data_IF_601574191987
#
_entry.id   IF_601574191987
#
_cell.length_a   1.000
_cell.length_b   1.000
_cell.length_c   1.000
_cell.angle_alpha   90.00
_cell.angle_beta   90.00
_cell.angle_gamma   90.00
#
_symmetry.space_group_name_H-M   'P 1'
#
loop_
_entity.id
_entity.type
_entity.pdbx_description
1 polymer ?
#
# COMPACT_ATOMS: atom_id res chain seq x y z
N UNK A 1 2.97 13.50 14.02
CA UNK A 1 2.04 13.29 12.91
C UNK A 1 2.99 14.08 11.19
N UNK A 2 3.21 13.23 10.84
CA UNK A 2 3.62 13.78 9.22
C UNK A 2 2.28 13.93 8.60
N UNK A 3 2.17 15.09 8.22
CA UNK A 3 1.34 15.55 6.75
C UNK A 3 2.00 15.42 5.77
N UNK A 4 1.96 14.55 4.90
CA UNK A 4 2.13 14.48 3.73
C UNK A 4 1.57 14.84 2.54
N UNK A 5 1.61 16.02 2.06
CA UNK A 5 0.27 16.57 1.14
C UNK A 5 1.20 15.92 -0.81
N UNK A 6 0.61 15.20 -1.21
CA UNK A 6 1.08 15.10 -2.62
C UNK A 6 1.20 15.82 -3.33
N UNK A 7 2.20 16.69 -4.07
CA UNK A 7 1.76 17.21 -5.58
C UNK A 7 2.04 18.96 -5.09
N UNK A 8 2.53 19.58 -6.19
CA UNK A 8 2.52 21.23 -5.74
C UNK A 8 1.63 22.17 -5.51
N UNK A 9 0.12 21.28 -5.61
CA UNK A 9 -1.17 21.73 -5.28
C UNK A 9 -1.26 21.27 -3.87
N UNK A 10 -1.74 22.06 -2.50
CA UNK A 10 -1.76 21.39 -1.52
C UNK A 10 -3.55 20.46 -1.61
N UNK A 11 -3.26 19.16 -1.28
CA UNK A 11 -4.09 18.14 -1.74
C UNK A 11 -4.07 16.72 -1.85
N UNK A 12 -4.69 16.27 -1.45
CA UNK A 12 -4.98 15.16 -2.39
C UNK A 12 -5.21 14.03 -3.64
N UNK A 13 -4.02 13.23 -4.01
CA UNK A 13 -4.00 12.79 -4.81
C UNK A 13 -5.62 12.57 -5.86
N UNK A 14 -5.95 12.92 -6.84
CA UNK A 14 -7.25 13.09 -7.61
C UNK A 14 -8.64 13.46 -6.50
N UNK A 15 -8.01 14.34 -5.49
CA UNK A 15 -8.93 14.35 -3.72
C UNK A 15 -9.34 13.29 -2.90
N UNK A 16 -8.68 12.41 -3.49
CA UNK A 16 -9.06 11.01 -2.48
C UNK A 16 -7.90 10.91 -1.38
N UNK A 17 -8.22 10.63 -0.04
CA UNK A 17 -7.00 10.98 0.77
C UNK A 17 -6.52 9.27 0.77
N UNK A 18 -7.46 8.35 0.44
CA UNK A 18 -6.85 6.92 0.46
C UNK A 18 -6.10 6.38 -0.69
N UNK A 19 -5.42 7.46 -1.56
CA UNK A 19 -4.29 7.52 -2.30
C UNK A 19 -3.03 8.20 -1.95
N UNK A 20 -3.57 9.00 -0.65
CA UNK A 20 -1.81 9.36 -0.23
C UNK A 20 -0.89 8.96 0.16
N UNK A 21 -0.02 8.61 -0.07
CA UNK A 21 1.53 7.92 0.71
C UNK A 21 1.55 8.51 1.74
N UNK A 22 1.66 8.17 3.09
CA UNK A 22 2.24 8.93 3.80
C UNK A 22 3.68 8.71 4.42
N UNK A 23 3.73 7.11 4.75
CA UNK A 23 5.24 6.50 5.20
C UNK A 23 5.09 5.56 4.07
N UNK A 24 6.38 5.06 3.95
CA UNK A 24 7.73 4.11 4.09
C UNK A 24 8.41 3.61 4.49
N UNK A 25 8.29 1.87 4.98
CA UNK A 25 9.12 1.38 5.90
C UNK A 25 9.80 0.26 4.94
N UNK A 26 11.09 -0.14 5.23
CA UNK A 26 12.03 -1.25 4.57
C UNK A 26 12.72 -1.50 6.34
N UNK A 27 12.93 -2.70 6.55
CA UNK A 27 13.41 -3.55 7.29
C UNK A 27 13.58 -5.13 7.47
N UNK A 28 15.06 -5.03 8.25
CA UNK A 28 15.38 -7.31 8.31
C UNK A 28 14.21 -7.35 9.16
N UNK A 29 13.40 -8.89 8.66
CA UNK A 29 12.40 -9.67 9.61
C UNK A 29 13.15 -9.53 10.68
N UNK A 30 12.75 -9.48 11.89
CA UNK A 30 13.27 -10.15 13.32
C UNK A 30 13.30 -11.31 13.13
N UNK A 31 14.40 -11.92 13.92
CA UNK A 31 14.92 -13.40 13.71
C UNK A 31 14.68 -14.31 12.42
N UNK A 32 14.69 -13.50 11.20
CA UNK A 32 14.99 -14.04 10.25
C UNK A 32 15.43 -12.96 9.24
N UNK A 33 16.81 -12.77 9.05
CA UNK A 33 17.81 -11.52 8.39
C UNK A 33 17.63 -11.69 6.66
N UNK A 34 17.35 -12.99 6.14
CA UNK A 34 17.15 -12.96 4.46
C UNK A 34 16.15 -12.67 4.48
N UNK A 35 14.65 -12.20 5.32
CA UNK A 35 14.01 -11.45 4.69
C UNK A 35 13.82 -10.25 4.96
N UNK A 36 12.80 -9.41 4.65
CA UNK A 36 12.49 -8.15 4.84
C UNK A 36 11.39 -7.42 4.63
N UNK A 37 11.07 -6.33 5.53
CA UNK A 37 9.41 -6.61 5.60
C UNK A 37 9.49 -5.20 5.34
N UNK A 38 8.67 -5.08 4.29
CA UNK A 38 7.90 -3.89 3.35
C UNK A 38 6.91 -2.75 4.30
N UNK A 39 6.76 -2.01 4.56
CA UNK A 39 4.99 -1.23 5.26
C UNK A 39 5.29 -0.03 4.00
N UNK A 40 3.88 0.51 4.02
CA UNK A 40 3.63 1.00 3.09
C UNK A 40 1.86 1.60 3.71
N UNK A 41 1.96 2.86 4.52
CA UNK A 41 1.29 3.91 4.68
C UNK A 41 0.39 4.64 4.18
N UNK A 42 -0.67 4.52 4.11
CA UNK A 42 -1.61 5.33 3.28
C UNK A 42 -2.64 6.25 4.13
N UNK A 43 -3.12 6.84 3.80
CA UNK A 43 -4.33 8.09 4.05
C UNK A 43 -3.88 8.42 5.69
N UNK A 44 -3.75 9.68 5.45
CA UNK A 44 -2.99 10.82 6.52
C UNK A 44 -4.79 10.84 7.59
N UNK A 45 -5.70 10.26 7.33
CA UNK A 45 -6.70 10.79 8.11
C UNK A 45 -7.50 11.88 8.34
N UNK A 46 -6.81 12.92 7.47
CA UNK A 46 -6.95 14.59 7.38
C UNK A 46 -8.44 14.63 7.19
N UNK A 47 -9.26 13.79 6.64
CA UNK A 47 -10.16 13.86 5.68
C UNK A 47 -11.02 13.69 7.11
N UNK A 48 -10.69 12.85 8.03
CA UNK A 48 -11.99 12.51 9.24
C UNK A 48 -11.87 13.82 9.81
N UNK A 49 -13.86 13.30 10.52
CA UNK A 49 -13.92 14.92 11.60
C UNK A 49 -14.99 13.68 12.28
N UNK A 50 -14.28 13.62 13.77
CA UNK A 50 -12.53 13.97 14.35
C UNK A 50 -11.38 13.77 13.69
N UNK A 51 -10.48 13.97 13.35
CA UNK A 51 -9.27 13.22 12.73
C UNK A 51 -8.73 12.36 13.73
N UNK A 52 -8.12 11.50 13.36
CA UNK A 52 -7.59 10.13 14.52
C UNK A 52 -6.53 9.55 13.62
N UNK A 53 -5.55 8.79 14.83
CA UNK A 53 -4.86 8.05 13.87
C UNK A 53 -5.17 6.66 13.60
N UNK A 54 -6.83 6.30 13.47
CA UNK A 54 -6.82 5.15 12.61
C UNK A 54 -7.66 5.35 12.03
N UNK A 55 -8.22 5.12 10.95
CA UNK A 55 -9.50 5.48 9.69
C UNK A 55 -10.15 4.06 9.80
N UNK A 56 -11.31 4.19 9.55
CA UNK A 56 -11.97 3.22 8.99
C UNK A 56 -12.73 3.09 7.59
N UNK A 57 -12.32 4.08 6.59
CA UNK A 57 -12.55 4.08 5.34
C UNK A 57 -11.63 2.89 4.70
N UNK A 58 -12.25 2.38 3.88
CA UNK A 58 -11.69 1.28 2.89
C UNK A 58 -10.77 1.46 2.27
N UNK A 59 -9.51 0.69 1.86
CA UNK A 59 -8.67 1.24 0.77
C UNK A 59 -9.87 1.25 -0.57
N UNK A 60 -9.08 2.13 -1.56
CA UNK A 60 -9.38 2.50 -2.80
C UNK A 60 -9.99 1.24 -3.76
N UNK A 61 -10.55 1.15 -4.12
CA UNK A 61 -10.88 -0.39 -4.91
C UNK A 61 -10.59 0.09 -6.59
N UNK A 62 -10.25 1.15 -6.64
CA UNK A 62 -9.79 1.39 -8.17
C UNK A 62 -8.64 1.97 -8.13
N UNK A 63 -7.71 1.67 -7.55
CA UNK A 63 -5.96 2.19 -7.08
C UNK A 63 -5.34 1.10 -7.23
N UNK A 64 -4.62 0.75 -7.85
CA UNK A 64 -3.24 0.06 -7.44
C UNK A 64 -2.10 0.35 -6.20
N UNK A 65 -1.81 -0.16 -5.60
CA UNK A 65 -0.95 0.47 -4.41
C UNK A 65 0.57 -0.78 -4.69
N UNK A 66 1.65 -0.06 -4.93
CA UNK A 66 2.81 -0.43 -5.46
C UNK A 66 3.15 -0.17 -5.01
N UNK A 67 4.44 -1.13 -4.03
CA UNK A 67 6.09 -1.45 -3.61
C UNK A 67 6.88 -1.75 -5.14
N UNK A 68 8.03 -1.01 -5.68
CA UNK A 68 9.25 -0.71 -6.14
C UNK A 68 10.12 -0.93 -5.60
N UNK A 69 11.15 -1.67 -5.96
CA UNK A 69 12.32 -2.45 -5.41
C UNK A 69 13.08 -2.57 -6.17
N UNK A 70 14.10 -1.74 -6.22
CA UNK A 70 15.89 -1.47 -6.78
C UNK A 70 16.56 -2.25 -6.40
N UNK A 71 17.07 -3.47 -6.95
CA UNK A 71 17.89 -4.88 -6.39
C UNK A 71 19.57 -4.04 -6.66
N UNK A 72 19.79 -3.67 -8.45
CA UNK A 72 20.65 -3.04 -8.76
C UNK A 72 21.67 -1.69 -8.06
N UNK A 73 20.41 -0.57 -7.96
CA UNK A 73 20.93 0.59 -7.34
C UNK A 73 21.42 1.31 -8.47
N UNK A 74 20.70 1.35 -9.38
CA UNK A 74 20.67 2.08 -10.58
C UNK A 74 19.37 3.05 -10.42
N UNK A 75 18.69 2.87 -10.10
CA UNK A 75 17.07 3.14 -9.53
C UNK A 75 16.05 3.22 -10.67
N UNK A 76 16.21 2.02 -11.28
CA UNK A 76 15.22 1.19 -12.10
C UNK A 76 14.48 -0.03 -11.11
N UNK A 77 13.36 -0.36 -10.57
CA UNK A 77 12.85 -1.42 -10.08
C UNK A 77 12.90 -2.51 -11.06
N UNK A 78 13.37 -3.60 -10.06
CA UNK A 78 13.92 -5.06 -10.55
C UNK A 78 12.70 -5.80 -10.01
N UNK A 79 12.12 -5.51 -8.89
CA UNK A 79 10.61 -6.11 -8.67
C UNK A 79 9.99 -5.11 -8.38
N UNK A 80 8.43 -5.80 -8.42
CA UNK A 80 7.44 -4.83 -7.67
C UNK A 80 6.29 -5.31 -6.97
N UNK A 81 5.66 -5.34 -6.24
CA UNK A 81 4.64 -5.54 -5.34
C UNK A 81 3.65 -4.85 -5.37
N UNK A 82 2.21 -5.69 -6.14
CA UNK A 82 0.93 -4.88 -6.52
C UNK A 82 -0.20 -5.56 -5.78
N UNK A 83 -1.00 -4.44 -4.93
CA UNK A 83 -1.60 -4.73 -4.35
C UNK A 83 -3.34 -4.30 -4.66
N UNK A 84 -3.58 -5.20 -5.25
CA UNK A 84 -5.43 -4.08 -5.56
C UNK A 84 -6.24 -4.93 -4.26
N UNK A 85 -7.69 -4.14 -3.98
CA UNK A 85 -8.43 -4.16 -2.97
C UNK A 85 -9.85 -4.53 -3.97
N UNK A 86 -10.55 -5.24 -3.03
CA UNK A 86 -11.97 -5.43 -3.64
C UNK A 86 -12.90 -4.22 -3.33
N UNK A 87 -14.00 -4.21 -3.60
CA UNK A 87 -15.11 -3.13 -3.03
C UNK A 87 -15.22 -3.91 -1.96
N UNK A 88 -15.61 -2.68 -1.09
CA UNK A 88 -16.44 -3.44 0.03
C UNK A 88 -17.56 -3.18 -0.09
N UNK A 89 -18.09 -3.00 -0.93
CA UNK A 89 -20.04 -3.38 -1.13
C UNK A 89 -20.09 -4.95 -0.48
N UNK A 90 -20.73 -5.18 0.23
CA UNK A 90 -21.50 -6.14 0.99
C UNK A 90 -20.64 -6.96 2.05
N UNK A 91 -19.74 -6.56 2.24
CA UNK A 91 -18.61 -7.22 3.40
C UNK A 91 -17.34 -6.87 3.18
N UNK A 92 -16.57 -7.76 3.78
CA UNK A 92 -15.66 -7.25 4.15
C UNK A 92 -14.52 -6.82 2.85
N UNK A 93 -13.58 -6.22 2.78
CA UNK A 93 -12.47 -5.87 1.64
C UNK A 93 -11.29 -7.12 1.87
N UNK A 94 -11.36 -7.35 0.28
CA UNK A 94 -10.38 -8.57 0.05
C UNK A 94 -9.22 -7.96 -0.50
N UNK A 95 -7.87 -8.21 -0.35
CA UNK A 95 -6.76 -7.81 -1.10
C UNK A 95 -6.39 -9.06 -1.70
N UNK A 96 -5.60 -8.81 -3.58
CA UNK A 96 -4.94 -9.40 -4.05
C UNK A 96 -3.36 -8.90 -4.17
N UNK A 97 -2.41 -9.39 -3.95
CA UNK A 97 -0.99 -9.09 -4.14
C UNK A 97 -0.22 -10.02 -5.56
N UNK A 98 -0.04 -9.23 -6.12
CA UNK A 98 1.20 -9.50 -7.50
C UNK A 98 2.08 -9.34 -7.08
N UNK A 99 3.20 -10.16 -7.66
CA UNK A 99 4.35 -9.92 -7.97
C UNK A 99 5.27 -9.82 -9.44
N UNK A 100 5.93 -9.08 -9.70
CA UNK A 100 7.01 -8.71 -11.01
C UNK A 100 7.79 -8.61 -11.22
N UNK A 101 8.37 -9.31 -11.98
CA UNK A 101 9.78 -9.15 -12.09
C UNK A 101 10.44 -8.76 -13.43
N UNK A 102 11.70 -8.15 -13.08
CA UNK A 102 12.13 -7.69 -14.69
C UNK A 102 11.95 -6.27 -15.23
N UNK A 103 11.93 -5.83 -16.14
CA UNK A 103 11.50 -4.87 -16.88
C UNK A 103 10.15 -4.28 -16.85
N UNK A 104 9.42 -5.65 -16.53
CA UNK A 104 7.88 -5.12 -16.46
C UNK A 104 7.73 -4.53 -15.11
N UNK A 105 9.07 -4.90 -13.86
CA UNK A 105 8.36 -3.91 -12.66
C UNK A 105 8.92 -2.74 -12.48
N UNK A 106 9.19 -1.63 -13.71
CA UNK A 106 9.72 -0.69 -13.87
C UNK A 106 8.63 0.46 -14.22
N UNK A 107 7.65 -0.39 -15.03
CA UNK A 107 6.35 -0.25 -15.83
C UNK A 107 5.42 0.36 -14.97
N UNK A 108 4.21 0.76 -15.41
CA UNK A 108 2.89 1.20 -15.00
C UNK A 108 1.63 0.18 -15.13
N UNK A 109 2.25 -1.19 -15.73
CA UNK A 109 1.03 -2.29 -15.37
C UNK A 109 0.42 -3.17 -14.51
N UNK A 110 -0.48 -3.77 -14.52
CA UNK A 110 -1.28 -4.09 -13.62
C UNK A 110 -0.88 -5.79 -13.49
N UNK A 111 -0.05 -6.12 -14.05
CA UNK A 111 0.29 -7.95 -14.54
C UNK A 111 1.22 -8.48 -13.11
N UNK A 112 1.21 -9.59 -13.15
CA UNK A 112 2.91 -10.21 -12.49
C UNK A 112 1.43 -11.41 -11.59
N UNK A 113 2.46 -12.26 -11.54
CA UNK A 113 2.10 -13.53 -10.37
C UNK A 113 1.29 -13.53 -9.17
N UNK A 114 0.38 -13.77 -9.03
CA UNK A 114 -0.38 -13.75 -7.89
C UNK A 114 0.39 -14.56 -7.23
N UNK A 115 0.25 -13.85 -5.72
CA UNK A 115 1.30 -14.99 -4.55
C UNK A 115 0.02 -14.71 -3.30
N UNK A 116 -0.32 -13.76 -3.16
CA UNK A 116 -1.44 -13.76 -2.19
C UNK A 116 -2.80 -13.65 -3.14
N UNK A 117 -3.88 -14.67 -2.91
CA UNK A 117 -5.39 -14.13 -3.32
C UNK A 117 -6.43 -13.82 -2.47
N UNK A 118 -7.43 -12.82 -2.41
CA UNK A 118 -8.63 -12.84 -1.59
C UNK A 118 -7.81 -12.79 -0.32
N UNK A 119 -6.94 -12.42 0.28
CA UNK A 119 -7.28 -12.37 1.65
C UNK A 119 -8.01 -11.79 2.56
N UNK A 120 -8.47 -11.45 3.05
CA UNK A 120 -9.28 -10.45 4.32
C UNK A 120 -8.36 -9.10 4.83
N UNK A 121 -8.90 -8.11 4.70
CA UNK A 121 -8.36 -7.09 5.37
C UNK A 121 -8.68 -6.78 6.51
N UNK A 122 -7.99 -6.60 7.65
CA UNK A 122 -8.03 -6.35 8.79
C UNK A 122 -8.70 -4.62 9.31
N UNK A 123 -10.10 -5.09 9.58
CA UNK A 123 -10.64 -3.41 10.07
C UNK A 123 -9.98 -3.55 11.13
N UNK A 124 -9.05 -2.27 11.61
CA UNK A 124 -8.34 -2.43 13.17
C UNK A 124 -9.31 -2.22 14.04
N UNK A 125 -9.32 -3.51 14.54
CA UNK A 125 -8.91 -3.87 16.52
C UNK A 125 -7.72 -3.73 16.72
N UNK A 126 -7.13 -2.80 17.26
CA UNK A 126 -5.69 -2.73 17.79
C UNK A 126 -5.54 -4.36 18.85
N UNK A 127 -6.21 -5.32 18.89
CA UNK A 127 -5.96 -6.24 19.12
C UNK A 127 -5.69 -7.51 18.33
N UNK A 128 -5.27 -7.31 16.72
CA UNK A 128 -5.20 -8.40 16.18
C UNK A 128 -3.93 -7.75 15.18
N UNK A 129 -3.03 -6.92 15.59
CA UNK A 129 -1.66 -6.60 15.27
C UNK A 129 -0.75 -8.10 15.47
N UNK A 130 -0.81 -9.42 15.15
CA UNK A 130 0.04 -10.22 15.60
C UNK A 130 1.67 -10.28 14.34
#
# INVERSE_FOLDING_TARGET
>A
MSHHYSGPEWGFPLGDARLDLTDLYAFPKPGDTGKSILVMNVHPSASENPPGPTITEPFSPIALYELKVDTGGDAVADIAYRVYFSSSEGGAQRATLRRVEGPQAAGTGDGGQIIVEGALVSTGDRKSVV
#
